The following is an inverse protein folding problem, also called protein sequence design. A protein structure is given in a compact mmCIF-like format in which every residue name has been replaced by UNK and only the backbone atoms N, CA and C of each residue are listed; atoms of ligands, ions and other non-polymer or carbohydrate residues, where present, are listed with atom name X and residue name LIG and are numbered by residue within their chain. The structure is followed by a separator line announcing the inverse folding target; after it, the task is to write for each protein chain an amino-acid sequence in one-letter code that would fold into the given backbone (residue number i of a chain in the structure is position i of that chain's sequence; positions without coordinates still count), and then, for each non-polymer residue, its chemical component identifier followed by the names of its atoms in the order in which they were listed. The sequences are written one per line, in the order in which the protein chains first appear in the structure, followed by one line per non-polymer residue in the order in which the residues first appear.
data_IF_131270908433
#
_entry.id   IF_131270908433
#
_cell.length_a   1.000
_cell.length_b   1.000
_cell.length_c   1.000
_cell.angle_alpha   90.00
_cell.angle_beta   90.00
_cell.angle_gamma   90.00
#
_symmetry.space_group_name_H-M   'P 1'
#
loop_
_entity.id
_entity.type
_entity.pdbx_description
1 polymer ?
2 non-polymer ?
#
# COMPACT_ATOMS: atom_id res chain seq x y z
N UNK A 3 12.53 -9.96 4.21
CA UNK A 3 12.37 -8.97 3.12
C UNK A 3 11.07 -9.22 2.34
N UNK A 4 10.07 -8.38 2.57
CA UNK A 4 8.79 -8.51 1.89
C UNK A 4 8.66 -7.52 0.75
N UNK A 5 7.81 -7.83 -0.22
CA UNK A 5 7.60 -6.96 -1.37
C UNK A 5 6.23 -6.29 -1.31
N UNK A 6 6.09 -5.19 -2.04
CA UNK A 6 4.83 -4.46 -2.08
C UNK A 6 3.72 -5.29 -2.71
N UNK A 7 2.53 -5.22 -2.13
CA UNK A 7 1.39 -5.96 -2.64
C UNK A 7 0.84 -5.33 -3.91
N UNK A 8 0.96 -4.01 -4.01
CA UNK A 8 0.48 -3.27 -5.17
C UNK A 8 1.14 -3.77 -6.45
N UNK A 9 0.36 -3.83 -7.53
CA UNK A 9 0.86 -4.28 -8.81
C UNK A 9 1.75 -3.22 -9.45
N UNK A 10 2.64 -3.66 -10.34
CA UNK A 10 3.55 -2.74 -11.02
C UNK A 10 4.46 -2.04 -10.03
N UNK A 11 4.69 -2.66 -8.88
CA UNK A 11 5.55 -2.08 -7.86
C UNK A 11 6.47 -3.14 -7.25
N UNK A 12 7.74 -3.12 -7.66
CA UNK A 12 8.70 -4.09 -7.15
C UNK A 12 9.50 -3.54 -5.99
N UNK A 13 8.90 -2.66 -5.20
CA UNK A 13 9.57 -2.05 -4.06
C UNK A 13 9.89 -3.10 -3.00
N UNK A 14 11.13 -3.08 -2.52
CA UNK A 14 11.56 -4.04 -1.50
C UNK A 14 11.34 -3.48 -0.11
N UNK A 15 10.54 -4.20 0.69
CA UNK A 15 10.24 -3.77 2.05
C UNK A 15 11.29 -4.31 3.03
N UNK A 16 12.56 -4.02 2.74
CA UNK A 16 13.65 -4.47 3.59
C UNK A 16 14.25 -3.31 4.38
N UNK A 17 14.22 -2.13 3.78
CA UNK A 17 14.76 -0.94 4.43
C UNK A 17 13.86 -0.48 5.57
N UNK A 18 12.56 -0.69 5.42
CA UNK A 18 11.59 -0.31 6.44
C UNK A 18 11.85 -1.05 7.75
N UNK A 19 11.17 -0.62 8.81
CA UNK A 19 11.32 -1.25 10.12
C UNK A 19 10.07 -2.00 10.52
N UNK A 20 8.91 -1.44 10.18
CA UNK A 20 7.64 -2.07 10.50
C UNK A 20 6.47 -1.27 9.92
N UNK A 21 5.25 -1.70 10.23
CA UNK A 21 4.05 -1.02 9.75
C UNK A 21 3.89 -1.22 8.24
N UNK A 22 4.80 -0.64 7.48
CA UNK A 22 4.76 -0.74 6.01
C UNK A 22 4.99 -2.19 5.57
N UNK A 23 5.76 -2.93 6.37
CA UNK A 23 6.06 -4.32 6.06
C UNK A 23 4.99 -5.25 6.63
N UNK A 24 4.34 -4.81 7.71
CA UNK A 24 3.29 -5.60 8.34
C UNK A 24 2.09 -5.77 7.42
N UNK A 25 1.67 -4.69 6.79
CA UNK A 25 0.52 -4.72 5.88
C UNK A 25 0.96 -4.88 4.43
N UNK A 26 2.22 -5.26 4.22
CA UNK A 26 2.76 -5.46 2.88
C UNK A 26 2.48 -4.25 2.00
N UNK A 27 3.37 -3.26 2.05
CA UNK A 27 3.22 -2.05 1.26
C UNK A 27 4.39 -1.11 1.47
N UNK A 28 4.89 -0.52 0.39
CA UNK A 28 6.02 0.41 0.47
C UNK A 28 5.58 1.73 1.08
N UNK A 29 6.48 2.71 1.05
CA UNK A 29 6.18 4.03 1.61
C UNK A 29 5.40 4.89 0.62
N UNK A 30 5.59 4.63 -0.67
CA UNK A 30 4.91 5.39 -1.71
C UNK A 30 3.40 5.21 -1.63
N UNK A 31 2.92 4.01 -1.95
CA UNK A 31 1.49 3.71 -1.91
C UNK A 31 0.93 3.90 -0.51
N UNK A 32 1.79 3.79 0.50
CA UNK A 32 1.38 3.95 1.88
C UNK A 32 0.71 5.30 2.09
N UNK A 33 1.32 6.35 1.55
CA UNK A 33 0.80 7.70 1.67
C UNK A 33 0.47 8.27 0.30
N UNK A 34 -0.03 7.42 -0.59
CA UNK A 34 -0.38 7.84 -1.95
C UNK A 34 -1.89 8.07 -2.07
N UNK A 35 -2.33 8.46 -3.26
CA UNK A 35 -3.74 8.71 -3.51
C UNK A 35 -4.38 7.53 -4.23
N UNK A 36 -3.73 7.06 -5.29
CA UNK A 36 -4.26 5.93 -6.06
C UNK A 36 -3.27 4.77 -6.06
N UNK A 37 -3.80 3.56 -5.93
CA UNK A 37 -2.97 2.36 -5.92
C UNK A 37 -3.65 1.21 -6.65
N UNK A 38 -2.85 0.35 -7.27
CA UNK A 38 -3.37 -0.80 -8.01
C UNK A 38 -3.09 -2.10 -7.27
N UNK A 39 -4.14 -2.70 -6.72
CA UNK A 39 -4.00 -3.95 -5.99
C UNK A 39 -5.00 -5.00 -6.48
N UNK A 40 -4.52 -5.91 -7.32
CA UNK A 40 -5.39 -6.95 -7.85
C UNK A 40 -5.98 -6.57 -9.19
N UNK A 41 -6.48 -5.34 -9.30
CA UNK A 41 -7.08 -4.88 -10.53
C UNK A 41 -7.88 -3.61 -10.34
N UNK A 42 -8.45 -3.45 -9.16
CA UNK A 42 -9.25 -2.27 -8.85
C UNK A 42 -8.44 -1.24 -8.07
N UNK A 43 -8.56 0.02 -8.47
CA UNK A 43 -7.84 1.10 -7.80
C UNK A 43 -8.31 1.28 -6.37
N UNK A 44 -7.40 1.65 -5.49
CA UNK A 44 -7.72 1.85 -4.08
C UNK A 44 -6.75 2.83 -3.42
N UNK A 45 -6.98 3.14 -2.16
CA UNK A 45 -6.13 4.06 -1.42
C UNK A 45 -5.83 3.52 -0.02
N UNK A 46 -4.55 3.48 0.33
CA UNK A 46 -4.13 2.98 1.64
C UNK A 46 -4.40 4.01 2.73
N UNK A 47 -5.09 3.58 3.78
CA UNK A 47 -5.41 4.47 4.89
C UNK A 47 -4.28 4.49 5.92
N UNK A 48 -4.20 5.58 6.67
CA UNK A 48 -3.16 5.73 7.69
C UNK A 48 -3.70 5.37 9.07
N UNK A 49 -4.88 5.89 9.40
CA UNK A 49 -5.51 5.62 10.69
C UNK A 49 -5.88 4.15 10.82
N UNK A 50 -6.65 3.65 9.87
CA UNK A 50 -7.08 2.26 9.88
C UNK A 50 -5.94 1.34 9.49
N UNK A 51 -5.04 1.83 8.64
CA UNK A 51 -3.89 1.05 8.18
C UNK A 51 -4.36 -0.17 7.41
N UNK A 52 -4.91 0.04 6.22
CA UNK A 52 -5.39 -1.05 5.38
C UNK A 52 -5.86 -0.52 4.03
N UNK A 53 -5.72 -1.35 3.00
CA UNK A 53 -6.13 -0.96 1.66
C UNK A 53 -7.65 -0.97 1.53
N UNK A 54 -8.17 -0.07 0.70
CA UNK A 54 -9.62 0.02 0.49
C UNK A 54 -9.93 0.77 -0.80
N UNK A 55 -10.90 0.27 -1.55
CA UNK A 55 -11.30 0.90 -2.82
C UNK A 55 -11.50 2.39 -2.65
N UNK A 56 -11.20 3.15 -3.69
CA UNK A 56 -11.35 4.60 -3.65
C UNK A 56 -12.69 5.03 -4.26
N UNK A 57 -13.73 4.25 -4.00
CA UNK A 57 -15.06 4.56 -4.52
C UNK A 57 -15.75 5.59 -3.64
N UNK A 58 -15.40 5.59 -2.35
CA UNK A 58 -15.99 6.53 -1.40
C UNK A 58 -14.96 7.57 -0.95
N UNK A 59 -13.68 7.23 -1.11
CA UNK A 59 -12.60 8.13 -0.71
C UNK A 59 -12.78 9.52 -1.32
N UNK A 60 -12.14 10.51 -0.73
CA UNK A 60 -12.23 11.88 -1.22
C UNK A 60 -11.13 12.19 -2.22
X LIG B 1 4.29 0.16 -3.67
#
# INVERSE_FOLDING_TARGET
GSAICCQVDNCGADLSKVKDYHRRHKVCEIHSKATTALVGGIMQRFCQQCSRFHVLEEFD
ZN ZN
#
